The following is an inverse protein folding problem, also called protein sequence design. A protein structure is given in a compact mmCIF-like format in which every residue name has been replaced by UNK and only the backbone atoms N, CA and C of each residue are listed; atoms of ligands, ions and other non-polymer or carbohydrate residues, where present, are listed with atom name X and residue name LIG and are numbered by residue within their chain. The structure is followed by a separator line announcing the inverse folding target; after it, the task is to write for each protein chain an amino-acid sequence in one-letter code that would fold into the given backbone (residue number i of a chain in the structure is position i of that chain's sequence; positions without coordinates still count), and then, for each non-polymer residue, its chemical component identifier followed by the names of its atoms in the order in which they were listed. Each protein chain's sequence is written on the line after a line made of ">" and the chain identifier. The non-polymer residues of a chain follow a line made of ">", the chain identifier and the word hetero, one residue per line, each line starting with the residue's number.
data_IF_378079364408
#
_entry.id   IF_378079364408
#
_cell.length_a   1.000
_cell.length_b   1.000
_cell.length_c   1.000
_cell.angle_alpha   90.00
_cell.angle_beta   90.00
_cell.angle_gamma   90.00
#
_symmetry.space_group_name_H-M   'P 1'
#
loop_
_entity.id
_entity.type
_entity.pdbx_description
1 polymer ?
#
# COMPACT_ATOMS: atom_id res chain seq x y z
N UNK A 1 13.57 -8.89 11.21
CA UNK A 1 14.05 -7.88 10.47
C UNK A 1 13.24 -6.92 9.35
N UNK A 2 12.54 -5.99 9.46
CA UNK A 2 11.86 -5.76 8.32
C UNK A 2 13.55 -5.57 7.40
N UNK A 3 13.34 -5.22 5.89
CA UNK A 3 13.92 -5.57 4.81
C UNK A 3 14.28 -4.05 4.65
N UNK A 4 15.15 -3.36 4.81
CA UNK A 4 15.47 -2.01 4.36
C UNK A 4 15.32 -1.98 2.64
N UNK A 5 14.01 -1.71 2.08
CA UNK A 5 14.43 -1.37 0.52
C UNK A 5 15.39 -0.25 -0.05
N UNK A 6 16.30 -0.76 -0.86
CA UNK A 6 17.46 0.16 -1.32
C UNK A 6 16.57 1.16 -2.42
N UNK A 7 17.26 2.13 -2.77
CA UNK A 7 16.21 3.33 -3.96
C UNK A 7 15.67 2.64 -4.72
N UNK A 8 16.04 1.69 -5.85
CA UNK A 8 16.70 1.05 -7.05
C UNK A 8 15.02 0.02 -6.61
N UNK A 9 14.97 -0.48 -5.87
CA UNK A 9 13.86 -1.58 -5.28
C UNK A 9 12.32 -1.29 -5.61
N UNK A 10 12.49 0.40 -5.20
CA UNK A 10 11.04 0.88 -5.08
C UNK A 10 10.72 0.91 -5.58
N UNK A 11 8.85 0.35 -6.19
CA UNK A 11 8.37 0.82 -7.16
C UNK A 11 7.49 1.89 -7.23
N UNK A 12 7.05 2.87 -7.97
CA UNK A 12 6.14 3.94 -8.56
C UNK A 12 4.78 3.36 -8.91
N UNK A 13 3.84 4.15 -8.27
CA UNK A 13 2.48 4.33 -8.97
C UNK A 13 1.43 5.15 -9.05
N UNK A 14 1.35 5.17 -10.57
CA UNK A 14 1.00 6.64 -11.23
C UNK A 14 -0.70 6.53 -10.71
N UNK A 15 -0.67 7.87 -10.74
CA UNK A 15 -1.98 8.08 -10.10
C UNK A 15 -2.77 9.24 -11.20
N UNK A 16 -4.37 9.30 -10.63
CA UNK A 16 -4.59 10.79 -11.24
C UNK A 16 -4.47 11.82 -10.44
N UNK A 17 -4.39 13.42 -10.43
CA UNK A 17 -4.38 14.01 -10.03
C UNK A 17 -4.58 14.48 -8.48
N UNK A 18 -6.34 14.10 -8.57
CA UNK A 18 -7.66 14.22 -7.64
C UNK A 18 -6.88 13.01 -6.65
N UNK A 19 -6.31 11.94 -7.06
CA UNK A 19 -6.49 10.74 -5.81
C UNK A 19 -4.79 11.21 -5.13
N UNK A 20 -3.79 11.60 -6.05
CA UNK A 20 -2.65 12.19 -5.65
C UNK A 20 -2.85 13.27 -4.47
N UNK A 21 -3.70 14.13 -4.52
CA UNK A 21 -3.93 15.40 -3.97
C UNK A 21 -4.85 14.56 -2.94
N UNK A 22 -5.46 14.20 -2.74
CA UNK A 22 -6.40 13.02 -1.33
C UNK A 22 -5.16 12.78 -0.84
N UNK A 23 -4.47 11.73 -0.81
CA UNK A 23 -3.37 11.00 -0.80
C UNK A 23 -2.57 12.20 0.15
N UNK A 24 -2.01 13.05 -0.35
CA UNK A 24 -0.98 13.89 -0.10
C UNK A 24 -1.33 14.71 0.78
N UNK A 25 -2.83 15.30 0.81
CA UNK A 25 -3.78 15.66 1.91
C UNK A 25 -3.43 15.21 3.19
N UNK A 26 -4.10 14.20 2.97
CA UNK A 26 -3.84 13.30 4.29
C UNK A 26 -2.99 13.03 4.95
N UNK A 27 -2.11 12.93 4.25
CA UNK A 27 -0.50 12.40 4.90
C UNK A 27 0.05 13.99 5.29
N UNK A 28 -0.35 15.02 4.90
CA UNK A 28 0.39 16.06 5.74
C UNK A 28 -0.95 16.72 7.52
N UNK A 29 -1.75 16.37 6.89
CA UNK A 29 -2.73 16.31 8.29
C UNK A 29 -2.46 15.32 9.03
N UNK A 30 -1.69 14.11 8.91
CA UNK A 30 -1.90 13.17 9.73
C UNK A 30 -0.35 12.82 10.10
N UNK A 31 0.64 13.87 10.05
CA UNK A 31 2.13 13.73 9.90
C UNK A 31 2.69 12.39 9.00
N UNK A 32 2.17 11.38 8.27
CA UNK A 32 2.64 10.38 8.12
C UNK A 32 3.42 10.17 6.71
N UNK A 33 4.11 9.66 6.46
CA UNK A 33 4.93 9.62 4.77
C UNK A 33 3.69 8.80 4.32
N UNK A 34 3.58 9.75 2.79
CA UNK A 34 3.05 9.25 1.84
C UNK A 34 2.70 7.59 2.10
N UNK A 35 4.36 7.01 1.46
CA UNK A 35 3.98 5.52 1.38
C UNK A 35 3.57 4.51 2.58
N UNK A 36 3.94 4.87 3.76
CA UNK A 36 3.45 4.92 5.09
C UNK A 36 1.66 4.24 4.89
N UNK A 37 1.57 5.92 4.38
CA UNK A 37 -0.24 6.02 4.93
C UNK A 37 -1.13 5.18 3.79
N UNK A 38 -0.72 4.83 2.42
CA UNK A 38 -1.52 4.13 1.32
C UNK A 38 -0.61 2.60 1.80
N UNK A 39 0.09 2.34 2.40
CA UNK A 39 0.49 0.92 3.00
C UNK A 39 -0.66 0.75 4.14
N UNK A 40 -0.69 1.85 5.33
CA UNK A 40 -1.58 1.14 6.17
C UNK A 40 -3.41 1.30 5.13
N UNK A 41 -3.90 2.30 4.21
CA UNK A 41 -4.92 1.96 3.40
C UNK A 41 -5.47 0.51 3.07
N UNK A 42 -3.88 0.21 2.46
CA UNK A 42 -4.38 -1.17 1.91
C UNK A 42 -4.19 -1.90 2.76
N UNK A 43 -3.97 -2.45 4.01
CA UNK A 43 -3.72 -3.19 4.71
C UNK A 43 -5.42 -2.84 5.42
N UNK A 44 -5.81 -1.93 6.06
CA UNK A 44 -6.96 -1.24 6.65
C UNK A 44 -7.95 -2.23 5.73
N UNK A 45 -7.93 -2.08 4.22
CA UNK A 45 -9.08 -2.20 3.51
C UNK A 45 -9.09 -3.92 3.39
N UNK A 46 -7.63 -4.20 3.11
CA UNK A 46 -7.96 -5.80 3.26
C UNK A 46 -7.93 -6.34 4.26
N UNK A 47 -8.22 -5.53 5.22
CA UNK A 47 -8.67 -6.40 7.04
C UNK A 47 -10.49 -6.21 7.14
N UNK A 48 -10.66 -5.01 6.56
CA UNK A 48 -12.42 -4.94 6.47
C UNK A 48 -13.22 -4.77 5.40
N UNK A 49 -12.86 -4.81 4.23
CA UNK A 49 -13.86 -5.40 3.39
C UNK A 49 -13.52 -6.43 2.18
N UNK A 50 -12.57 -7.05 2.47
CA UNK A 50 -12.37 -8.77 1.96
C UNK A 50 -12.46 -9.48 2.32
N UNK A 51 -13.36 -10.59 2.22
CA UNK A 51 -13.61 -11.77 2.62
C UNK A 51 -12.54 -12.49 2.89
N UNK A 52 -12.51 -13.65 4.08
CA UNK A 52 -10.98 -14.26 4.34
C UNK A 52 -10.58 -15.18 3.17
N UNK A 53 -11.41 -15.73 2.32
CA UNK A 53 -11.48 -16.47 0.96
C UNK A 53 -10.63 -15.42 0.04
N UNK A 54 -10.73 -13.90 -0.16
CA UNK A 54 -10.66 -13.31 -1.21
C UNK A 54 -9.23 -12.95 -0.49
N UNK A 55 -8.76 -13.02 0.92
CA UNK A 55 -7.90 -12.41 1.58
C UNK A 55 -6.93 -13.37 0.63
N UNK A 56 -7.11 -14.64 1.38
CA UNK A 56 -6.45 -16.00 1.01
C UNK A 56 -5.43 -15.85 -0.38
N UNK A 57 -6.61 -15.61 -1.07
CA UNK A 57 -6.29 -15.68 -3.12
C UNK A 57 -5.41 -14.62 -2.72
N UNK A 58 -5.42 -13.12 -2.22
CA UNK A 58 -4.47 -11.85 -2.49
C UNK A 58 -3.18 -12.38 -2.41
N UNK A 59 -2.98 -12.48 -0.61
CA UNK A 59 -1.80 -13.41 -0.10
C UNK A 59 -1.23 -14.16 -1.41
N UNK A 60 -1.61 -15.74 -1.35
CA UNK A 60 -1.28 -16.61 -2.26
C UNK A 60 -0.74 -15.60 -3.99
N UNK A 61 -1.19 -14.89 -4.61
CA UNK A 61 -1.01 -13.90 -5.43
C UNK A 61 0.44 -13.28 -4.94
N UNK A 62 0.32 -12.42 -3.71
CA UNK A 62 1.90 -11.91 -4.07
C UNK A 62 3.24 -12.64 -3.67
N UNK A 63 2.96 -13.90 -2.79
CA UNK A 63 4.06 -14.51 -2.66
C UNK A 63 4.08 -15.73 -4.30
N UNK A 64 3.60 -15.70 -5.50
CA UNK A 64 4.22 -15.87 -6.25
C UNK A 64 4.93 -14.73 -7.36
N UNK A 65 4.55 -13.68 -6.96
CA UNK A 65 5.59 -12.40 -7.65
C UNK A 65 6.87 -12.16 -6.75
N UNK A 66 6.82 -12.72 -5.65
CA UNK A 66 8.46 -12.88 -5.12
C UNK A 66 9.28 -13.41 -5.63
N UNK A 67 8.74 -14.72 -6.36
CA UNK A 67 10.11 -16.17 -7.36
C UNK A 67 10.21 -15.06 -8.49
#
# INVERSE_FOLDING_TARGET
>A
MKKEYKANERKTIKVDPSVYDLIKSMSVVTDTKMYDLVNQMCKTYLDNNVSQRQKETILLMLKQNEK
#
